data_IF_832239731063
#
_entry.id   IF_832239731063
#
_cell.length_a   1.000
_cell.length_b   1.000
_cell.length_c   1.000
_cell.angle_alpha   90.00
_cell.angle_beta   90.00
_cell.angle_gamma   90.00
#
_symmetry.space_group_name_H-M   'P 1'
#
loop_
_entity.id
_entity.type
_entity.pdbx_description
1 polymer ?
#
# COMPACT_ATOMS: atom_id res chain seq x y z
N UNK A 1 -51.38 -9.41 28.72
CA UNK A 1 -50.13 -9.84 27.81
C UNK A 1 -49.40 -9.02 27.09
N UNK A 2 -50.80 -8.24 25.78
CA UNK A 2 -49.64 -7.55 24.97
C UNK A 2 -48.69 -6.30 25.63
N UNK A 3 -49.35 -5.82 27.04
CA UNK A 3 -48.07 -4.99 27.25
C UNK A 3 -46.84 -5.40 27.88
N UNK A 4 -46.58 -6.80 28.44
CA UNK A 4 -45.33 -7.65 27.78
C UNK A 4 -44.58 -7.55 26.81
N UNK A 5 -45.09 -8.00 25.90
CA UNK A 5 -44.94 -8.02 24.47
C UNK A 5 -43.81 -6.56 24.30
N UNK A 6 -44.79 -5.79 24.40
CA UNK A 6 -43.98 -4.27 24.02
C UNK A 6 -42.86 -3.86 25.14
N UNK A 7 -42.46 -3.93 26.22
CA UNK A 7 -41.85 -3.66 26.70
C UNK A 7 -40.23 -4.83 26.38
N UNK A 8 -40.51 -6.11 26.24
CA UNK A 8 -39.58 -7.26 25.88
C UNK A 8 -39.06 -6.73 24.46
N UNK A 9 -39.92 -5.79 23.45
CA UNK A 9 -39.24 -5.57 22.20
C UNK A 9 -38.59 -4.37 22.18
N UNK A 10 -39.05 -3.46 23.46
CA UNK A 10 -38.16 -2.44 23.63
C UNK A 10 -36.68 -2.61 24.21
N UNK A 11 -36.51 -3.28 25.03
CA UNK A 11 -35.68 -3.97 26.06
C UNK A 11 -34.55 -4.53 25.14
N UNK A 12 -34.83 -5.45 24.04
CA UNK A 12 -34.47 -6.10 23.26
C UNK A 12 -33.28 -5.00 22.09
N UNK A 13 -34.64 -3.63 21.99
CA UNK A 13 -33.82 -2.54 21.10
C UNK A 13 -32.34 -1.87 21.79
N UNK A 14 -32.22 -2.05 22.63
CA UNK A 14 -31.17 -1.36 23.93
C UNK A 14 -29.97 -2.47 24.05
N UNK A 15 -30.36 -3.78 23.30
CA UNK A 15 -28.94 -4.52 23.88
C UNK A 15 -28.60 -4.41 22.57
N UNK A 16 -28.65 -3.52 21.37
CA UNK A 16 -27.92 -3.16 20.19
C UNK A 16 -26.23 -2.83 20.67
N UNK A 17 -25.41 -4.15 20.74
CA UNK A 17 -24.04 -4.40 21.62
C UNK A 17 -23.42 -3.50 20.03
N UNK A 18 -22.66 -2.61 20.29
CA UNK A 18 -21.73 -1.68 19.64
C UNK A 18 -20.62 -2.09 19.93
N UNK A 19 -20.26 -3.43 19.26
CA UNK A 19 -18.45 -4.19 19.10
C UNK A 19 -18.46 -3.30 18.89
N UNK A 20 -17.02 -2.20 19.89
CA UNK A 20 -15.82 -1.65 19.26
C UNK A 20 -15.44 -2.03 18.15
N UNK A 21 -14.93 -1.54 16.33
CA UNK A 21 -13.85 -2.27 15.80
C UNK A 21 -12.90 -2.87 16.01
N UNK A 22 -12.67 -3.85 16.64
CA UNK A 22 -11.26 -4.76 16.74
C UNK A 22 -10.24 -4.21 15.48
N UNK A 23 -9.57 -3.62 15.18
CA UNK A 23 -8.83 -3.52 14.09
C UNK A 23 -7.70 -4.54 13.86
N UNK A 24 -7.58 -5.74 12.97
CA UNK A 24 -6.33 -6.52 13.20
C UNK A 24 -4.81 -5.97 12.77
N UNK A 25 -5.02 -4.82 12.12
CA UNK A 25 -3.97 -3.81 12.17
C UNK A 25 -3.96 -2.52 12.03
N UNK A 26 -2.79 -1.80 12.73
CA UNK A 26 -2.99 -0.76 13.81
C UNK A 26 -3.16 0.49 12.35
N UNK A 27 -3.52 1.75 13.15
CA UNK A 27 -3.70 2.49 12.45
C UNK A 27 -2.11 3.11 11.38
N UNK A 28 -1.31 3.17 12.50
CA UNK A 28 0.04 3.62 11.89
C UNK A 28 0.40 2.39 10.82
N UNK A 29 0.74 1.01 11.25
CA UNK A 29 0.98 0.02 10.28
C UNK A 29 0.13 0.19 9.39
N UNK A 30 -0.77 0.80 8.97
CA UNK A 30 -2.14 1.15 7.51
C UNK A 30 -1.05 2.08 7.30
N UNK A 31 -1.09 3.00 7.59
CA UNK A 31 -0.73 4.39 7.19
C UNK A 31 1.30 3.74 6.61
N UNK A 32 1.96 2.88 7.03
CA UNK A 32 3.37 2.41 6.83
C UNK A 32 3.10 1.81 5.08
N UNK A 33 2.30 0.57 5.39
CA UNK A 33 1.36 0.01 4.03
C UNK A 33 1.19 0.72 3.20
N UNK A 34 0.37 1.71 3.53
CA UNK A 34 -0.06 2.21 2.22
C UNK A 34 0.47 3.08 1.84
N UNK A 35 1.77 3.87 2.45
CA UNK A 35 2.68 4.59 1.93
C UNK A 35 3.28 3.86 0.96
N UNK A 36 3.91 2.84 1.52
CA UNK A 36 5.03 1.42 0.42
C UNK A 36 4.10 1.28 -0.86
N UNK A 37 2.85 0.87 -0.35
CA UNK A 37 2.20 0.44 -1.68
C UNK A 37 2.00 2.12 -2.75
N UNK A 38 1.93 3.23 -2.27
CA UNK A 38 1.49 4.10 -2.86
C UNK A 38 3.35 4.57 -3.55
N UNK A 39 3.68 4.52 -2.95
CA UNK A 39 5.22 4.58 -3.37
C UNK A 39 6.14 3.60 -5.14
N UNK A 40 5.18 2.09 -4.64
CA UNK A 40 5.92 1.20 -5.42
C UNK A 40 4.49 1.58 -6.84
N UNK A 41 3.40 1.81 -6.50
CA UNK A 41 2.50 2.25 -7.55
C UNK A 41 2.83 3.17 -8.27
N UNK A 42 3.56 4.77 -8.30
CA UNK A 42 4.29 6.04 -8.57
C UNK A 42 5.10 5.34 -9.60
N UNK A 43 5.87 4.18 -8.84
CA UNK A 43 7.43 3.97 -9.87
C UNK A 43 6.98 3.47 -10.76
N UNK A 44 5.95 2.17 -10.88
CA UNK A 44 5.17 1.51 -11.86
C UNK A 44 4.11 2.53 -12.77
N UNK A 45 3.79 3.68 -12.71
CA UNK A 45 2.74 4.73 -13.63
C UNK A 45 4.14 5.05 -14.28
N UNK A 46 5.09 5.68 -13.79
CA UNK A 46 6.60 6.13 -14.98
C UNK A 46 7.03 5.11 -15.59
N UNK A 47 7.15 4.04 -15.17
CA UNK A 47 8.08 3.08 -16.04
C UNK A 47 7.46 2.33 -17.49
N UNK A 48 7.90 2.10 -18.23
CA UNK A 48 7.00 1.84 -19.23
C UNK A 48 6.49 0.37 -19.67
N UNK A 49 6.89 -0.45 -18.29
CA UNK A 49 7.40 -1.76 -18.50
C UNK A 49 5.88 -2.36 -17.12
N UNK A 50 4.88 -2.74 -18.26
CA UNK A 50 3.76 -2.66 -17.16
C UNK A 50 3.63 -4.79 -17.32
N UNK A 51 4.61 -5.16 -16.15
CA UNK A 51 4.35 -6.39 -15.78
C UNK A 51 3.64 -6.83 -15.20
N UNK A 52 2.76 -7.45 -15.10
CA UNK A 52 1.33 -7.87 -14.11
C UNK A 52 2.08 -8.70 -13.11
N UNK A 53 3.24 -9.90 -13.46
CA UNK A 53 3.63 -11.03 -12.66
C UNK A 53 5.17 -9.46 -11.37
N UNK A 54 5.82 -9.16 -12.16
CA UNK A 54 6.51 -8.17 -11.10
C UNK A 54 5.69 -7.11 -10.41
N UNK A 55 4.36 -6.57 -10.96
CA UNK A 55 3.45 -6.14 -10.04
C UNK A 55 3.09 -7.04 -8.77
N UNK A 56 2.48 -8.18 -8.92
CA UNK A 56 2.05 -9.11 -8.15
C UNK A 56 3.37 -9.29 -7.00
N UNK A 57 4.22 -9.61 -7.30
CA UNK A 57 5.75 -9.89 -6.51
C UNK A 57 6.45 -8.93 -5.45
N UNK A 58 5.69 -7.62 -6.20
CA UNK A 58 6.36 -6.23 -5.63
C UNK A 58 5.20 -6.22 -4.48
N UNK A 59 4.27 -6.28 -4.74
CA UNK A 59 2.69 -6.11 -4.06
C UNK A 59 3.02 -7.23 -2.93
N UNK A 60 2.54 -8.08 -3.01
CA UNK A 60 3.45 -9.44 -2.43
C UNK A 60 4.79 -9.15 -0.97
N UNK A 61 5.69 -8.79 -1.50
CA UNK A 61 6.95 -8.20 -0.86
C UNK A 61 6.53 -6.97 0.38
N UNK A 62 6.30 -6.18 -0.05
CA UNK A 62 5.58 -4.64 0.32
C UNK A 62 4.86 -5.27 1.99
N UNK A 63 3.64 -6.36 1.60
CA UNK A 63 2.88 -6.82 2.43
C UNK A 63 3.52 -7.76 3.65
N UNK A 64 4.85 -8.71 3.04
CA UNK A 64 5.58 -9.15 3.74
C UNK A 64 6.31 -8.56 4.54
N UNK A 65 6.77 -7.30 4.75
CA UNK A 65 7.54 -6.44 4.84
C UNK A 65 6.99 -5.88 5.79
N UNK A 66 5.89 -5.31 5.98
CA UNK A 66 4.75 -5.10 6.79
C UNK A 66 4.09 -6.51 8.21
N UNK A 67 4.68 -8.04 7.51
CA UNK A 67 4.65 -8.39 8.28
C UNK A 67 2.55 -8.92 8.31
N UNK A 68 2.23 -9.06 7.04
CA UNK A 68 0.52 -8.83 6.28
C UNK A 68 0.85 -10.06 4.98
N UNK A 69 -0.12 -10.57 5.28
CA UNK A 69 -0.56 -11.08 3.92
C UNK A 69 -1.58 -10.72 2.81
N UNK A 70 -1.95 -11.15 1.83
CA UNK A 70 -3.17 -10.13 0.88
C UNK A 70 -4.55 -10.77 1.86
N UNK A 71 -5.02 -11.65 2.48
CA UNK A 71 -6.44 -11.54 3.65
C UNK A 71 -5.95 -10.82 4.45
N UNK A 72 -5.57 -10.34 5.12
CA UNK A 72 -5.16 -9.81 6.62
C UNK A 72 -5.42 -8.35 5.90
N UNK A 73 -4.85 -8.11 5.42
CA UNK A 73 -4.54 -6.79 4.72
C UNK A 73 -6.09 -6.01 4.11
N UNK A 74 -6.85 -6.99 3.24
CA UNK A 74 -7.99 -6.90 2.75
C UNK A 74 -8.97 -6.27 3.93
N UNK A 75 -8.89 -7.63 4.82
CA UNK A 75 -9.73 -7.60 5.99
C UNK A 75 -9.71 -6.00 6.54
N UNK A 76 -8.18 -5.66 6.98
CA UNK A 76 -7.80 -4.58 7.86
C UNK A 76 -8.32 -3.88 6.96
N UNK A 77 -8.06 -3.20 5.56
CA UNK A 77 -8.91 -1.99 4.93
C UNK A 77 -10.29 -2.05 4.62
N UNK A 78 -10.65 -3.04 4.09
CA UNK A 78 -12.29 -2.86 4.35
C UNK A 78 -13.15 -2.81 6.23
N UNK A 79 -12.21 -3.10 7.32
CA UNK A 79 -12.65 -2.29 8.23
C UNK A 79 -12.72 -1.07 8.74
N UNK A 80 -11.47 -0.58 8.15
CA UNK A 80 -11.63 0.87 8.11
C UNK A 80 -12.45 1.45 7.09
N UNK A 81 -12.56 0.89 6.15
CA UNK A 81 -13.40 1.39 5.01
C UNK A 81 -14.92 1.95 5.38
N UNK A 82 -15.39 0.80 6.79
CA UNK A 82 -16.82 1.27 7.45
C UNK A 82 -16.46 2.28 8.68
N UNK A 83 -15.46 3.01 8.27
CA UNK A 83 -15.59 4.57 9.28
C UNK A 83 -14.49 5.00 8.50
N UNK A 84 -15.14 6.00 7.53
CA UNK A 84 -14.84 7.09 6.62
C UNK A 84 -14.08 7.91 7.45
N UNK A 85 -14.26 8.92 8.51
CA UNK A 85 -13.63 9.74 8.88
C UNK A 85 -12.03 9.36 9.47
N UNK A 86 -12.17 7.87 10.14
CA UNK A 86 -10.91 7.30 10.43
C UNK A 86 -10.09 7.22 9.37
N UNK A 87 -10.90 6.68 8.59
CA UNK A 87 -10.09 6.31 7.08
C UNK A 87 -9.34 7.09 6.48
N UNK A 88 -10.42 8.58 6.27
CA UNK A 88 -9.76 9.96 5.86
C UNK A 88 -7.93 10.43 6.61
N UNK A 89 -8.17 10.04 7.78
CA UNK A 89 -7.17 10.51 8.99
C UNK A 89 -5.81 9.03 8.58
N UNK A 90 -6.37 8.07 8.02
CA UNK A 90 -5.10 7.77 7.78
C UNK A 90 -4.65 7.96 6.41
N UNK A 91 -5.49 8.42 4.96
CA UNK A 91 -4.82 8.69 4.06
C UNK A 91 -4.38 9.98 4.28
N UNK A 92 -4.79 11.05 4.68
CA UNK A 92 -4.04 12.45 5.51
C UNK A 92 -2.77 12.14 5.86
N UNK A 93 -2.18 11.22 6.93
CA UNK A 93 -1.23 10.46 7.66
C UNK A 93 -0.47 10.10 6.40
N UNK A 94 -0.87 9.08 5.54
CA UNK A 94 -0.03 9.25 4.32
C UNK A 94 0.42 10.03 3.06
N UNK A 95 -0.17 10.93 3.06
CA UNK A 95 0.11 12.37 2.28
C UNK A 95 1.07 13.08 3.31
N UNK A 96 1.11 13.34 4.44
CA UNK A 96 1.95 13.60 5.44
C UNK A 96 3.25 12.97 5.24
N UNK A 97 3.48 11.07 5.10
CA UNK A 97 4.65 10.54 5.18
C UNK A 97 5.25 10.62 4.00
N UNK A 98 4.36 11.13 2.46
CA UNK A 98 5.06 11.10 0.70
C UNK A 98 5.88 12.29 0.95
N UNK A 99 4.76 13.87 1.40
CA UNK A 99 5.67 14.77 1.58
C UNK A 99 7.10 14.84 2.36
N UNK A 100 6.54 14.34 3.48
CA UNK A 100 8.12 14.61 4.30
C UNK A 100 9.67 13.51 3.54
N UNK A 101 8.83 12.16 2.61
CA UNK A 101 9.99 11.37 2.46
C UNK A 101 10.20 12.24 0.91
N UNK A 102 9.52 13.14 0.02
CA UNK A 102 9.98 14.11 -0.88
C UNK A 102 10.97 14.92 -0.19
N UNK A 103 10.30 15.84 0.38
CA UNK A 103 11.32 16.89 0.73
C UNK A 103 12.51 16.44 1.43
N UNK A 104 12.72 15.07 1.92
CA UNK A 104 13.89 14.52 2.54
C UNK A 104 14.71 13.98 1.31
N UNK A 105 14.40 13.89 0.45
CA UNK A 105 14.85 13.18 -0.70
C UNK A 105 15.55 14.45 -1.97
N UNK A 106 14.57 15.83 -1.80
CA UNK A 106 14.90 17.32 -2.35
C UNK A 106 15.85 17.91 -1.94
N UNK A 107 16.39 17.54 -0.46
CA UNK A 107 17.77 18.00 0.58
C UNK A 107 18.60 17.70 0.08
N UNK A 108 18.84 16.18 -0.46
CA UNK A 108 19.78 15.61 -0.81
C UNK A 108 20.12 15.89 -2.11
N UNK A 109 21.64 16.17 -2.20
CA UNK A 109 22.40 16.00 -3.44
C UNK A 109 22.09 15.11 -4.32
N UNK A 110 22.45 15.77 -5.50
CA UNK A 110 21.82 14.44 -6.62
C UNK A 110 22.55 13.64 -6.54
N UNK A 111 22.44 11.98 -5.98
CA UNK A 111 23.53 11.01 -6.30
C UNK A 111 24.34 11.10 -7.69
N UNK A 112 25.04 11.10 -7.45
CA UNK A 112 26.13 10.75 -9.11
C UNK A 112 25.84 9.38 -9.74
N UNK A 113 24.61 9.47 -10.43
CA UNK A 113 24.46 8.00 -11.11
C UNK A 113 25.60 7.14 -11.37
N UNK A 114 26.18 5.89 -11.10
CA UNK A 114 27.10 5.21 -12.09
C UNK A 114 26.88 5.00 -13.51
N UNK A 115 26.14 5.77 -13.92
CA UNK A 115 26.18 6.02 -15.42
C UNK A 115 26.63 6.11 -16.23
N UNK A 116 28.58 6.43 -15.36
CA UNK A 116 29.87 6.54 -16.16
C UNK A 116 30.41 5.23 -16.50
N UNK A 117 29.87 4.24 -16.00
CA UNK A 117 30.51 3.11 -15.94
C UNK A 117 29.86 1.83 -16.78
N UNK A 118 28.64 1.69 -17.31
CA UNK A 118 28.01 1.27 -18.17
C UNK A 118 28.68 0.91 -19.24
N UNK A 119 30.10 1.01 -19.64
CA UNK A 119 30.70 0.70 -21.17
C UNK A 119 29.32 -0.21 -21.86
N UNK A 120 28.85 0.81 -22.52
CA UNK A 120 28.03 0.55 -23.73
C UNK A 120 28.78 -0.93 -24.31
N UNK A 121 28.89 -1.49 -24.52
CA UNK A 121 29.02 -2.49 -25.34
C UNK A 121 28.42 -2.17 -26.23
N UNK A 122 28.97 -1.88 -27.82
CA UNK A 122 28.71 -2.12 -29.35
C UNK A 122 28.29 -2.73 -29.82
N UNK A 123 26.99 -3.38 -30.18
CA UNK A 123 26.18 -4.12 -30.76
C UNK A 123 26.83 -4.93 -31.80
N UNK A 124 27.76 -4.53 -32.33
CA UNK A 124 29.13 -4.58 -33.36
C UNK A 124 30.07 -6.17 -32.37
N UNK A 125 30.35 -5.84 -31.27
CA UNK A 125 31.30 -6.40 -30.76
C UNK A 125 30.75 -7.72 -30.18
N UNK A 126 29.29 -8.27 -29.63
CA UNK A 126 28.92 -9.32 -29.93
C UNK A 126 29.22 -10.02 -30.67
N UNK A 127 29.80 -11.39 -30.02
CA UNK A 127 30.18 -12.90 -30.97
C UNK A 127 29.14 -12.75 -31.75
N UNK A 128 27.80 -13.41 -31.27
CA UNK A 128 26.93 -13.26 -32.22
C UNK A 128 26.52 -12.82 -33.35
N UNK A 129 26.56 -11.50 -33.48
CA UNK A 129 26.65 -10.64 -34.75
C UNK A 129 27.47 -10.45 -35.52
N UNK A 130 28.87 -11.14 -35.70
CA UNK A 130 29.95 -10.92 -36.45
C UNK A 130 30.18 -12.42 -37.45
N UNK A 131 29.10 -12.87 -37.65
CA UNK A 131 29.05 -14.35 -38.31
C UNK A 131 27.88 -13.70 -39.54
N UNK A 132 27.28 -12.78 -39.40
CA UNK A 132 26.29 -12.64 -40.32
C UNK A 132 26.90 -11.14 -41.61
N UNK A 133 28.07 -11.42 -42.24
CA UNK A 133 28.30 -10.42 -43.57
C UNK A 133 29.10 -11.69 -44.38
#
# INVERSE_FOLDING_TARGET
MKQLFSIILVFGLLLGCSKKPNYSVSQEKMVDVLTDLTIASSIRSVTSKRDSVQYLVTYQSILKKHGLDSLKFIEAQNSYQKNPELYEVIYDSVQKRLQKKLDETRALPPEKGEDDEIKVIKIKDIPFVRGIE
#
